data_IF_800459971345
#
_entry.id   IF_800459971345
#
_cell.length_a   1.000
_cell.length_b   1.000
_cell.length_c   1.000
_cell.angle_alpha   90.00
_cell.angle_beta   90.00
_cell.angle_gamma   90.00
#
_symmetry.space_group_name_H-M   'P 1'
#
loop_
_entity.id
_entity.type
_entity.pdbx_description
1 polymer ?
#
# COMPACT_ATOMS: atom_id res chain seq x y z
N UNK A 1 9.75 6.76 -19.68
CA UNK A 1 9.51 5.48 -19.24
C UNK A 1 9.96 4.21 -19.77
N UNK A 2 10.20 3.14 -18.99
CA UNK A 2 11.24 2.01 -19.45
C UNK A 2 10.00 0.93 -19.63
N UNK A 3 10.01 0.11 -21.08
CA UNK A 3 9.26 -0.56 -21.54
C UNK A 3 9.84 -2.09 -21.48
N UNK A 4 9.66 -3.12 -20.98
CA UNK A 4 10.58 -4.05 -20.76
C UNK A 4 9.93 -5.80 -21.39
N UNK A 5 10.62 -6.47 -22.06
CA UNK A 5 10.44 -7.56 -22.76
C UNK A 5 10.71 -8.76 -21.89
N UNK A 6 9.98 -9.70 -21.12
CA UNK A 6 10.37 -10.71 -20.63
C UNK A 6 10.60 -11.92 -21.24
N UNK A 7 11.69 -12.70 -21.17
CA UNK A 7 11.48 -14.28 -21.81
C UNK A 7 11.44 -15.29 -20.57
N UNK A 8 10.38 -16.24 -20.17
CA UNK A 8 10.32 -16.80 -19.52
C UNK A 8 10.89 -18.58 -19.88
N UNK A 9 12.20 -18.69 -19.19
CA UNK A 9 13.23 -19.60 -18.89
C UNK A 9 12.74 -21.07 -18.31
N UNK A 10 11.95 -20.53 -17.61
CA UNK A 10 11.76 -22.09 -16.74
C UNK A 10 10.12 -21.24 -15.80
N UNK A 11 9.99 -22.23 -15.10
CA UNK A 11 8.92 -21.79 -14.52
C UNK A 11 8.71 -20.80 -13.41
N UNK A 12 10.12 -20.66 -12.85
CA UNK A 12 10.81 -20.18 -11.84
C UNK A 12 11.78 -18.90 -12.29
N UNK A 13 12.21 -19.22 -13.56
CA UNK A 13 13.21 -17.89 -13.80
C UNK A 13 12.69 -16.88 -14.81
N UNK A 14 12.76 -15.39 -14.99
CA UNK A 14 12.77 -14.59 -15.64
C UNK A 14 14.09 -13.61 -16.07
N UNK A 15 14.11 -13.80 -17.53
CA UNK A 15 15.55 -12.59 -17.66
C UNK A 15 14.57 -11.65 -18.65
N UNK A 16 15.50 -10.88 -18.36
CA UNK A 16 15.08 -9.04 -18.73
C UNK A 16 16.07 -9.32 -19.92
N UNK A 17 15.56 -9.13 -21.20
CA UNK A 17 16.48 -9.19 -22.30
C UNK A 17 16.67 -7.74 -22.55
N UNK A 18 16.01 -7.05 -22.97
CA UNK A 18 15.95 -5.34 -22.72
C UNK A 18 15.01 -4.16 -22.00
N UNK A 19 15.62 -3.28 -22.02
CA UNK A 19 14.84 -2.15 -21.27
C UNK A 19 14.86 -1.00 -22.25
N UNK A 20 13.72 -0.48 -22.91
CA UNK A 20 13.68 0.17 -23.77
C UNK A 20 13.13 1.60 -22.89
N UNK A 21 13.79 2.37 -23.48
CA UNK A 21 13.51 4.14 -23.09
C UNK A 21 12.04 4.72 -24.08
N UNK A 22 11.32 4.95 -23.47
CA UNK A 22 9.50 5.48 -24.07
C UNK A 22 9.55 6.86 -23.79
N UNK A 23 9.28 8.23 -24.49
CA UNK A 23 8.71 8.94 -23.80
C UNK A 23 7.20 9.47 -23.62
N UNK A 24 7.23 9.71 -22.47
CA UNK A 24 5.67 9.79 -21.92
C UNK A 24 5.61 11.62 -21.82
N UNK A 25 4.12 11.74 -22.32
CA UNK A 25 3.55 13.16 -22.43
C UNK A 25 3.81 13.75 -21.33
N UNK A 26 4.58 14.86 -20.59
CA UNK A 26 4.36 15.61 -19.50
C UNK A 26 2.92 16.68 -19.49
N UNK A 27 2.85 17.08 -20.04
CA UNK A 27 1.78 17.22 -19.63
C UNK A 27 0.40 16.67 -18.95
N UNK A 28 0.13 15.65 -19.34
CA UNK A 28 -0.41 14.32 -18.73
C UNK A 28 -0.30 13.98 -17.18
N UNK A 29 1.05 14.49 -16.69
CA UNK A 29 1.33 14.22 -15.29
C UNK A 29 1.27 15.59 -14.41
N UNK A 30 0.28 15.22 -13.39
CA UNK A 30 -0.47 16.02 -12.18
C UNK A 30 0.68 16.57 -11.42
N UNK A 31 0.96 18.27 -11.13
CA UNK A 31 2.16 18.80 -10.93
C UNK A 31 2.76 18.53 -9.61
N UNK A 32 2.33 17.63 -8.74
CA UNK A 32 2.85 17.04 -7.52
C UNK A 32 3.42 15.79 -7.82
N UNK A 33 3.50 15.02 -8.81
CA UNK A 33 4.25 14.12 -9.52
C UNK A 33 5.13 14.36 -10.70
N UNK A 34 5.27 15.52 -11.04
CA UNK A 34 5.84 15.67 -12.36
C UNK A 34 7.35 15.92 -12.02
N UNK A 35 8.09 16.01 -10.73
CA UNK A 35 9.73 15.99 -10.38
C UNK A 35 9.99 14.35 -10.20
N UNK A 36 8.85 13.74 -9.45
CA UNK A 36 9.24 12.30 -9.88
C UNK A 36 9.22 11.67 -11.20
N UNK A 37 8.55 12.07 -12.11
CA UNK A 37 8.85 11.65 -13.78
C UNK A 37 9.82 12.16 -14.05
N UNK A 38 10.33 13.77 -13.96
CA UNK A 38 11.34 14.13 -14.83
C UNK A 38 12.69 13.49 -14.06
N UNK A 39 12.85 13.51 -12.79
CA UNK A 39 13.90 12.48 -12.19
C UNK A 39 14.04 11.17 -12.15
N UNK A 40 13.09 10.64 -13.57
CA UNK A 40 13.28 9.45 -13.95
C UNK A 40 13.14 7.83 -13.11
N UNK A 41 12.30 8.91 -11.55
CA UNK A 41 12.37 7.51 -10.67
C UNK A 41 11.10 6.84 -10.40
N UNK A 42 10.00 7.44 -11.24
CA UNK A 42 8.79 7.04 -11.35
C UNK A 42 8.79 5.63 -12.54
N UNK A 43 9.02 6.18 -13.90
CA UNK A 43 8.97 5.12 -14.69
C UNK A 43 10.56 4.94 -15.27
N UNK A 44 11.75 4.33 -14.04
CA UNK A 44 12.79 4.48 -14.65
C UNK A 44 12.57 2.73 -14.94
N UNK A 45 13.98 2.12 -14.67
CA UNK A 45 14.24 0.56 -15.22
C UNK A 45 13.87 0.25 -13.75
N UNK A 46 14.82 0.71 -13.13
CA UNK A 46 15.29 0.42 -11.48
C UNK A 46 13.89 0.13 -10.79
N UNK A 47 12.72 1.18 -10.87
CA UNK A 47 11.54 0.42 -10.42
C UNK A 47 10.31 -0.63 -11.18
N UNK A 48 11.04 -0.66 -12.01
CA UNK A 48 10.48 -1.88 -13.10
C UNK A 48 10.74 -3.33 -12.46
N UNK A 49 12.66 -3.36 -12.78
CA UNK A 49 12.94 -4.31 -12.07
C UNK A 49 12.99 -4.76 -10.61
N UNK A 50 12.87 -3.08 -9.70
CA UNK A 50 12.44 -4.08 -8.22
C UNK A 50 11.01 -4.50 -8.19
N UNK A 51 9.95 -3.73 -8.74
CA UNK A 51 9.22 -4.63 -8.99
C UNK A 51 8.37 -5.89 -9.77
N UNK A 52 9.25 -6.31 -10.64
CA UNK A 52 9.27 -7.71 -11.07
C UNK A 52 9.81 -8.78 -9.90
N UNK A 53 11.38 -7.84 -9.36
CA UNK A 53 11.71 -9.22 -8.82
C UNK A 53 10.56 -9.41 -7.44
N UNK A 54 10.27 -8.67 -6.90
CA UNK A 54 9.45 -8.40 -5.53
C UNK A 54 8.21 -9.51 -6.31
N UNK A 55 7.65 -9.10 -7.71
CA UNK A 55 6.50 -10.36 -8.03
C UNK A 55 6.94 -11.69 -8.37
N UNK A 56 8.62 -11.94 -8.65
CA UNK A 56 9.09 -13.09 -8.69
C UNK A 56 9.46 -13.46 -7.83
N UNK A 57 9.54 -13.18 -6.61
CA UNK A 57 10.59 -13.51 -5.20
C UNK A 57 8.94 -14.29 -4.39
N UNK A 58 7.83 -13.22 -4.50
CA UNK A 58 6.54 -13.87 -4.10
C UNK A 58 5.89 -14.69 -4.70
N UNK A 59 5.91 -14.96 -5.79
CA UNK A 59 5.13 -15.76 -6.38
C UNK A 59 6.01 -17.74 -6.04
N UNK A 60 7.23 -17.32 -5.61
CA UNK A 60 8.28 -18.20 -5.63
C UNK A 60 7.85 -19.12 -4.11
N UNK A 61 7.43 -17.85 -3.20
CA UNK A 61 7.22 -18.22 -1.59
C UNK A 61 6.21 -19.10 -1.50
N UNK A 62 5.06 -18.56 -2.40
CA UNK A 62 3.54 -19.01 -2.34
C UNK A 62 3.49 -20.43 -3.24
N UNK A 63 4.52 -21.36 -3.82
CA UNK A 63 4.79 -22.03 -4.64
C UNK A 63 5.63 -23.13 -3.42
N UNK A 64 6.53 -22.66 -2.86
CA UNK A 64 7.57 -23.09 -2.06
C UNK A 64 6.94 -24.10 -0.75
N UNK A 65 7.53 -25.38 -0.67
CA UNK A 65 6.99 -26.03 0.17
C UNK A 65 7.50 -25.94 1.62
N UNK A 66 8.03 -24.33 1.82
CA UNK A 66 8.80 -23.71 2.94
C UNK A 66 8.76 -22.87 3.25
N UNK A 67 7.65 -21.73 3.50
CA UNK A 67 7.08 -20.66 3.62
C UNK A 67 7.88 -20.17 4.97
N UNK A 68 9.18 -19.12 5.43
CA UNK A 68 9.60 -18.57 6.43
C UNK A 68 8.68 -17.84 7.26
N UNK A 69 8.78 -18.28 8.28
CA UNK A 69 7.36 -17.22 9.18
C UNK A 69 8.06 -16.81 10.72
N UNK A 70 7.96 -15.79 11.46
CA UNK A 70 8.23 -15.57 12.55
C UNK A 70 6.82 -15.70 13.40
N UNK A 71 7.13 -16.38 14.63
CA UNK A 71 6.22 -16.15 15.86
C UNK A 71 6.31 -15.87 16.90
N UNK A 72 5.81 -13.99 17.00
CA UNK A 72 6.15 -13.25 18.24
C UNK A 72 5.34 -13.65 19.38
N UNK A 73 4.00 -13.64 19.19
CA UNK A 73 3.10 -14.36 19.85
C UNK A 73 2.18 -15.26 20.48
N UNK A 74 2.72 -16.67 20.03
CA UNK A 74 2.92 -18.13 20.33
C UNK A 74 1.86 -18.74 19.31
N UNK A 75 1.02 -17.81 18.60
CA UNK A 75 -0.16 -18.43 17.22
C UNK A 75 0.63 -19.29 16.11
N UNK A 76 0.61 -20.43 16.12
CA UNK A 76 1.34 -21.31 15.70
C UNK A 76 0.54 -21.27 14.28
N UNK A 77 1.23 -20.85 12.89
CA UNK A 77 0.67 -20.55 11.73
C UNK A 77 0.74 -22.35 10.67
N UNK A 78 0.16 -22.97 10.29
CA UNK A 78 0.15 -24.08 9.67
C UNK A 78 0.95 -23.70 8.42
N UNK A 79 2.18 -24.88 7.78
CA UNK A 79 2.37 -24.59 6.74
C UNK A 79 1.34 -24.44 5.68
N UNK A 80 0.21 -25.30 5.65
CA UNK A 80 -0.85 -24.73 4.58
C UNK A 80 -1.51 -23.16 4.67
N UNK A 81 -1.80 -22.73 5.90
CA UNK A 81 -2.33 -21.54 6.41
C UNK A 81 -0.75 -20.45 6.29
N UNK A 82 -0.03 -20.81 5.92
CA UNK A 82 1.65 -19.43 5.50
C UNK A 82 0.68 -19.05 3.97
N UNK A 83 0.36 -20.30 3.44
CA UNK A 83 0.10 -20.08 1.87
C UNK A 83 -1.13 -19.13 2.14
N UNK A 84 -2.27 -20.08 2.55
CA UNK A 84 -3.65 -19.50 2.44
C UNK A 84 -3.47 -18.21 2.67
N UNK A 85 -2.52 -17.34 3.87
CA UNK A 85 -2.16 -16.23 3.94
C UNK A 85 -1.81 -15.27 2.90
N UNK A 86 -0.73 -15.90 2.42
CA UNK A 86 -0.27 -14.99 1.26
C UNK A 86 -0.84 -14.61 0.13
N UNK A 87 -1.84 -16.23 -0.57
CA UNK A 87 -3.21 -16.12 -1.25
C UNK A 87 -3.91 -14.63 -0.78
N UNK A 88 -4.25 -15.10 0.47
CA UNK A 88 -5.56 -13.88 0.89
C UNK A 88 -4.50 -12.21 0.60
N UNK A 89 -3.24 -12.28 1.57
CA UNK A 89 -2.63 -10.87 1.02
C UNK A 89 -2.36 -10.59 -0.31
N UNK A 90 -2.29 -11.44 -1.11
CA UNK A 90 -2.40 -11.01 -2.98
C UNK A 90 -3.27 -10.29 -3.18
N UNK A 91 -5.26 -11.40 -3.11
CA UNK A 91 -5.85 -10.39 -3.15
C UNK A 91 -6.13 -8.92 -2.52
N UNK A 92 -5.76 -9.01 -1.08
CA UNK A 92 -5.97 -7.26 -0.84
C UNK A 92 -5.00 -6.43 -1.23
N UNK A 93 -4.06 -7.13 -1.89
CA UNK A 93 -2.87 -6.28 -2.66
C UNK A 93 -3.60 -5.83 -4.13
N UNK A 94 -4.17 -6.82 -4.59
CA UNK A 94 -5.36 -6.75 -6.07
C UNK A 94 -6.00 -5.86 -5.86
N UNK A 95 -6.96 -6.72 -4.96
CA UNK A 95 -8.33 -5.04 -4.68
C UNK A 95 -7.82 -3.53 -4.25
N UNK A 96 -6.69 -3.25 -3.80
CA UNK A 96 -6.26 -2.30 -3.21
C UNK A 96 -5.59 -1.23 -4.85
N UNK A 97 -5.02 -1.71 -5.39
CA UNK A 97 -4.21 -1.73 -6.72
C UNK A 97 -5.93 -1.21 -7.89
N UNK A 98 -6.59 -2.28 -7.80
CA UNK A 98 -8.06 -1.81 -8.95
C UNK A 98 -8.49 -0.77 -8.15
N UNK A 99 -8.99 -0.94 -6.97
CA UNK A 99 -9.51 0.49 -6.79
C UNK A 99 -8.46 2.02 -6.43
N UNK A 100 -7.53 2.24 -6.61
CA UNK A 100 -6.36 3.02 -6.60
C UNK A 100 -6.45 3.04 -8.06
N UNK A 101 -6.39 2.35 -8.90
CA UNK A 101 -5.79 2.66 -10.48
C UNK A 101 -6.56 2.45 -11.65
N UNK A 102 -8.28 2.56 -11.73
CA UNK A 102 -9.24 2.62 -12.38
C UNK A 102 -9.81 3.92 -12.52
N UNK A 103 -9.51 3.84 -14.13
CA UNK A 103 -9.49 5.42 -14.63
C UNK A 103 -10.60 6.17 -14.43
N UNK A 104 -10.64 7.81 -14.54
CA UNK A 104 -11.27 8.73 -13.96
C UNK A 104 -11.92 8.73 -15.33
N UNK A 105 -13.28 8.68 -15.72
CA UNK A 105 -14.05 9.96 -16.49
C UNK A 105 -14.88 10.91 -15.58
N UNK A 106 -14.31 11.83 -15.41
CA UNK A 106 -15.30 13.14 -14.72
C UNK A 106 -13.83 14.97 -15.05
N UNK A 107 -14.40 15.93 -15.23
CA UNK A 107 -13.98 16.98 -15.86
C UNK A 107 -12.99 17.79 -14.68
N UNK A 108 -12.20 18.38 -14.88
CA UNK A 108 -10.89 18.97 -14.00
C UNK A 108 -11.33 20.38 -13.07
N UNK A 109 -11.55 20.17 -12.10
CA UNK A 109 -11.90 20.93 -11.65
C UNK A 109 -10.83 21.82 -9.53
N UNK A 110 -10.35 22.69 -9.65
CA UNK A 110 -9.01 22.21 -8.39
C UNK A 110 -9.08 21.93 -6.71
N UNK A 111 -8.12 21.24 -6.77
CA UNK A 111 -8.52 21.30 -5.07
C UNK A 111 -8.57 19.42 -4.98
N UNK A 112 -7.83 18.57 -5.41
CA UNK A 112 -8.22 17.27 -5.33
C UNK A 112 -8.72 16.52 -3.63
N UNK A 113 -9.65 17.10 -3.36
CA UNK A 113 -10.52 16.11 -2.45
C UNK A 113 -11.14 14.96 -2.85
N UNK A 114 -10.75 14.02 -3.69
CA UNK A 114 -11.62 13.22 -4.45
C UNK A 114 -11.84 12.17 -3.70
N UNK A 115 -13.30 12.05 -4.16
CA UNK A 115 -14.36 10.99 -3.43
C UNK A 115 -14.54 9.98 -5.08
N UNK A 116 -14.19 8.73 -4.31
CA UNK A 116 -14.64 7.63 -5.19
C UNK A 116 -16.11 7.05 -4.80
N UNK A 117 -16.78 6.48 -5.61
CA UNK A 117 -17.37 5.20 -5.79
C UNK A 117 -17.56 4.38 -6.39
N UNK A 118 -17.11 3.16 -6.46
CA UNK A 118 -17.07 1.95 -7.09
C UNK A 118 -18.17 1.10 -6.64
N UNK A 119 -18.85 0.48 -7.63
CA UNK A 119 -19.71 -0.17 -7.76
C UNK A 119 -19.09 -1.55 -7.76
N UNK A 120 -18.99 -2.46 -7.25
CA UNK A 120 -18.39 -3.54 -7.40
C UNK A 120 -18.75 -4.80 -7.49
N UNK A 121 -19.25 -5.20 -8.60
CA UNK A 121 -20.14 -6.31 -9.20
C UNK A 121 -19.56 -7.53 -8.82
N UNK A 122 -19.41 -7.92 -7.59
CA UNK A 122 -18.82 -9.59 -7.53
C UNK A 122 -20.64 -10.34 -7.99
N UNK A 123 -20.10 -10.90 -9.56
CA UNK A 123 -20.67 -11.96 -10.56
C UNK A 123 -20.37 -12.94 -9.89
N UNK A 124 -21.57 -13.79 -9.30
CA UNK A 124 -21.25 -15.23 -9.25
C UNK A 124 -21.61 -15.55 -7.57
N UNK A 125 -23.07 -15.54 -7.32
CA UNK A 125 -23.75 -16.38 -6.37
C UNK A 125 -25.27 -16.06 -6.63
N UNK A 126 -26.12 -17.04 -6.66
CA UNK A 126 -27.63 -16.73 -6.85
C UNK A 126 -27.87 -15.81 -5.62
N UNK A 127 -29.04 -14.84 -5.97
CA UNK A 127 -29.26 -13.19 -4.66
C UNK A 127 -28.31 -12.75 -4.54
N UNK A 128 -27.82 -11.85 -5.70
CA UNK A 128 -26.53 -10.64 -5.25
C UNK A 128 -27.47 -9.23 -4.56
N UNK A 129 -26.54 -9.65 -3.30
CA UNK A 129 -27.11 -7.89 -2.98
C UNK A 129 -25.94 -6.92 -3.26
N UNK A 130 -25.81 -6.29 -4.26
CA UNK A 130 -25.13 -5.36 -4.75
C UNK A 130 -24.14 -4.47 -3.42
N UNK A 131 -23.00 -4.51 -3.14
CA UNK A 131 -22.52 -3.78 -1.85
C UNK A 131 -21.14 -2.60 -2.28
N UNK A 132 -22.00 -1.52 -2.44
CA UNK A 132 -21.19 -0.69 -3.13
C UNK A 132 -19.82 0.29 -2.03
N UNK A 133 -19.01 0.56 -2.80
CA UNK A 133 -17.44 0.56 -1.88
C UNK A 133 -17.14 2.23 -2.20
N UNK A 134 -17.39 2.69 -1.27
CA UNK A 134 -16.68 3.93 -1.60
C UNK A 134 -14.64 3.85 -1.70
N UNK A 135 -14.08 4.58 -1.96
CA UNK A 135 -12.82 4.50 -2.08
C UNK A 135 -12.05 6.31 -1.91
N UNK A 136 -11.56 6.22 -1.02
CA UNK A 136 -11.25 8.21 -1.13
C UNK A 136 -9.59 8.03 -1.02
N UNK A 137 -9.15 9.07 -1.54
CA UNK A 137 -7.59 8.97 -1.96
C UNK A 137 -6.96 10.49 -1.71
N UNK A 138 -6.34 10.35 -1.24
CA UNK A 138 -5.59 11.74 -0.89
C UNK A 138 -3.65 11.97 -1.05
N UNK A 139 -3.26 12.68 -1.75
CA UNK A 139 -1.45 12.76 -1.73
C UNK A 139 -1.12 13.76 -1.21
N UNK A 140 0.01 14.17 -0.34
CA UNK A 140 0.44 15.20 -0.22
C UNK A 140 1.80 14.81 -0.19
N UNK A 141 2.43 16.08 -0.40
CA UNK A 141 4.31 15.90 -0.51
C UNK A 141 4.71 16.44 1.00
N UNK A 142 5.45 16.04 1.16
CA UNK A 142 6.51 15.91 2.50
C UNK A 142 8.27 16.29 2.39
N UNK A 143 7.92 17.57 1.92
CA UNK A 143 9.63 18.03 1.99
C UNK A 143 10.67 17.84 2.82
N UNK A 144 11.58 17.30 3.06
CA UNK A 144 12.70 16.70 3.51
C UNK A 144 12.45 15.94 4.42
N UNK A 145 11.00 15.02 4.21
CA UNK A 145 10.86 13.76 4.82
C UNK A 145 11.60 12.47 3.88
N UNK A 146 12.26 11.23 4.43
CA UNK A 146 12.32 10.50 3.73
C UNK A 146 11.47 9.31 3.49
N UNK A 147 11.15 8.46 2.66
CA UNK A 147 10.43 7.58 2.54
C UNK A 147 10.04 6.56 4.02
N UNK A 148 11.37 6.29 4.14
CA UNK A 148 11.90 5.45 5.09
C UNK A 148 11.36 6.19 6.66
N UNK A 149 11.18 7.24 6.83
CA UNK A 149 10.88 8.01 8.16
C UNK A 149 9.39 7.85 8.05
N UNK A 150 8.48 7.73 6.94
CA UNK A 150 7.10 7.95 6.79
C UNK A 150 6.66 6.20 6.89
N UNK A 151 7.21 5.64 6.98
CA UNK A 151 7.14 4.15 6.42
C UNK A 151 7.41 3.51 8.02
N UNK A 152 8.70 3.65 8.54
CA UNK A 152 8.81 3.40 9.94
C UNK A 152 7.98 3.88 11.00
N UNK A 153 7.38 5.16 10.91
CA UNK A 153 5.95 5.51 11.57
C UNK A 153 4.79 4.99 11.36
N UNK A 154 4.37 4.93 10.01
CA UNK A 154 3.19 3.83 10.12
C UNK A 154 3.27 2.22 10.06
N UNK A 155 4.25 1.62 10.18
CA UNK A 155 4.75 0.30 10.42
C UNK A 155 4.98 0.02 12.21
N UNK A 156 4.94 1.16 12.72
CA UNK A 156 5.19 1.47 14.23
C UNK A 156 3.55 0.72 15.19
N UNK A 157 3.82 -0.41 15.63
CA UNK A 157 2.90 -0.91 16.24
C UNK A 157 1.91 -0.33 17.50
N UNK A 158 2.91 0.68 18.19
CA UNK A 158 2.72 1.43 19.49
C UNK A 158 1.57 2.63 19.06
N UNK A 159 2.37 3.08 17.36
CA UNK A 159 1.62 4.40 17.32
C UNK A 159 0.61 4.08 16.25
N UNK A 160 0.04 3.27 16.05
CA UNK A 160 -0.68 2.66 15.15
C UNK A 160 -2.14 3.29 15.30
N UNK A 161 -2.98 3.71 16.54
CA UNK A 161 -3.63 4.15 16.61
C UNK A 161 -4.02 5.60 16.61
N UNK A 162 -2.01 6.37 16.49
CA UNK A 162 -2.59 8.04 16.10
C UNK A 162 -3.33 8.15 14.40
N UNK A 163 -3.28 7.21 13.72
CA UNK A 163 -3.62 7.47 12.16
C UNK A 163 -4.64 6.53 11.78
N UNK A 164 -5.19 5.33 12.52
CA UNK A 164 -6.01 4.51 12.49
C UNK A 164 -6.93 4.52 12.90
N UNK A 165 -7.92 5.46 12.70
CA UNK A 165 -9.05 5.92 12.69
C UNK A 165 -10.35 4.24 13.37
N UNK A 166 -9.96 3.32 12.63
CA UNK A 166 -10.83 2.32 12.48
C UNK A 166 -10.49 0.71 13.72
N UNK A 167 -9.45 1.28 14.16
CA UNK A 167 -8.32 0.25 15.13
C UNK A 167 -9.21 0.91 16.54
N UNK A 168 -10.27 1.53 16.56
CA UNK A 168 -10.77 2.15 17.84
C UNK A 168 -9.95 2.28 19.31
N UNK A 169 -8.83 1.98 19.32
CA UNK A 169 -8.09 2.04 20.82
C UNK A 169 -6.60 1.74 20.77
N UNK A 170 -5.94 2.35 20.66
CA UNK A 170 -4.26 2.47 21.46
C UNK A 170 -3.18 1.47 20.52
N UNK A 171 -2.29 0.76 21.04
CA UNK A 171 -1.56 0.03 20.25
C UNK A 171 -1.97 -1.23 19.65
N UNK A 172 -0.97 -1.66 18.59
CA UNK A 172 -1.51 -2.83 18.40
C UNK A 172 -0.23 -4.21 18.52
N UNK A 173 -0.55 -5.23 18.60
CA UNK A 173 0.37 -6.52 18.55
C UNK A 173 0.53 -7.24 17.25
N UNK A 174 1.60 -7.56 16.80
CA UNK A 174 1.96 -8.63 16.12
C UNK A 174 1.22 -10.02 16.51
N UNK A 175 1.24 -10.35 16.16
CA UNK A 175 0.22 -12.26 16.58
C UNK A 175 1.69 -12.93 15.57
N UNK A 176 1.67 -13.02 14.75
CA UNK A 176 2.32 -14.01 13.68
C UNK A 176 2.58 -13.01 12.12
N UNK A 177 3.61 -13.46 11.79
CA UNK A 177 4.17 -12.63 10.36
C UNK A 177 4.81 -13.81 9.37
N UNK A 178 4.55 -13.85 7.88
CA UNK A 178 5.36 -14.49 7.47
C UNK A 178 6.43 -13.28 6.23
N UNK A 179 7.41 -13.73 6.21
CA UNK A 179 8.46 -13.23 5.19
C UNK A 179 7.88 -13.33 3.56
N UNK A 180 7.67 -12.07 3.02
CA UNK A 180 7.64 -12.17 1.81
C UNK A 180 8.59 -12.00 0.36
N UNK A 181 9.89 -12.07 0.96
CA UNK A 181 10.78 -11.16 0.43
C UNK A 181 12.23 -11.23 0.67
N UNK A 182 12.89 -12.59 1.10
CA UNK A 182 13.94 -12.82 1.69
C UNK A 182 15.13 -12.01 1.16
N UNK A 183 15.22 -12.20 0.16
CA UNK A 183 16.87 -11.65 -0.43
C UNK A 183 16.74 -10.07 -0.69
N UNK A 184 15.63 -9.12 -0.90
CA UNK A 184 14.74 -8.15 -1.01
C UNK A 184 15.74 -7.18 0.10
N UNK A 185 16.46 -6.10 0.11
CA UNK A 185 16.81 -5.12 1.51
C UNK A 185 15.25 -4.62 1.58
N UNK A 186 14.59 -4.41 2.84
CA UNK A 186 13.33 -4.11 3.56
C UNK A 186 13.03 -5.08 4.52
N UNK A 187 12.33 -4.76 5.22
CA UNK A 187 11.05 -5.68 6.01
C UNK A 187 9.83 -6.21 5.64
N UNK A 188 9.93 -6.45 4.20
CA UNK A 188 8.71 -7.13 3.23
C UNK A 188 7.91 -8.40 4.19
N UNK A 189 6.99 -7.99 4.67
CA UNK A 189 5.98 -8.78 5.51
C UNK A 189 5.01 -8.55 5.37
N UNK A 190 4.23 -10.16 5.67
CA UNK A 190 2.57 -10.56 5.48
C UNK A 190 2.49 -10.80 7.39
N UNK A 191 1.49 -9.36 8.16
CA UNK A 191 1.23 -9.64 9.30
C UNK A 191 -0.18 -9.88 9.72
N UNK A 192 -0.17 -10.66 10.51
CA UNK A 192 -1.63 -10.23 11.47
C UNK A 192 -1.47 -9.52 13.06
N UNK A 193 -2.32 -8.62 12.96
CA UNK A 193 -2.40 -7.47 14.26
C UNK A 193 -3.67 -7.95 14.75
N UNK A 194 -3.49 -7.48 16.19
CA UNK A 194 -4.53 -7.30 17.42
C UNK A 194 -4.55 -6.34 17.83
N UNK A 195 -5.41 -5.74 18.27
CA UNK A 195 -5.49 -4.42 18.84
C UNK A 195 -5.59 -4.34 20.47
N UNK A 196 -4.41 -3.80 21.50
CA UNK A 196 -4.08 -4.31 22.54
C UNK A 196 -5.52 -3.78 23.84
N UNK A 197 -6.04 -2.39 23.29
CA UNK A 197 -6.93 -1.33 24.56
C UNK A 197 -7.95 -1.05 24.58
N UNK A 198 -8.61 -2.60 24.65
CA UNK A 198 -9.90 -2.18 24.36
C UNK A 198 -10.42 -2.44 25.86
N UNK A 199 -10.59 -1.46 26.83
CA UNK A 199 -11.49 -2.15 28.41
C UNK A 199 -12.45 -3.05 29.03
N UNK A 200 -13.22 -3.43 27.54
CA UNK A 200 -13.43 -4.62 27.03
C UNK A 200 -12.95 -5.94 25.95
N UNK A 201 -12.17 -6.22 26.46
CA UNK A 201 -10.73 -7.03 26.60
C UNK A 201 -11.60 -8.97 25.85
N UNK A 202 -12.53 -8.71 25.81
CA UNK A 202 -13.31 -9.99 25.90
C UNK A 202 -13.81 -10.07 24.28
N UNK A 203 -14.41 -9.39 23.51
CA UNK A 203 -14.90 -9.56 22.27
C UNK A 203 -14.00 -8.48 20.89
N UNK A 204 -12.92 -8.32 20.75
CA UNK A 204 -12.23 -8.07 18.94
C UNK A 204 -12.88 -9.18 18.75
N UNK A 205 -13.76 -8.78 18.30
CA UNK A 205 -14.19 -10.28 16.79
C UNK A 205 -12.98 -9.61 15.46
N UNK A 206 -12.25 -8.81 15.98
CA UNK A 206 -12.07 -8.55 14.10
C UNK A 206 -9.95 -8.38 14.25
N UNK A 207 -9.71 -8.70 13.52
CA UNK A 207 -8.11 -8.74 13.51
C UNK A 207 -7.69 -8.01 12.22
N UNK A 208 -6.43 -7.18 12.24
CA UNK A 208 -5.61 -6.99 11.15
C UNK A 208 -4.79 -7.31 10.26
N UNK A 209 -5.16 -7.57 9.23
CA UNK A 209 -4.14 -8.17 7.80
C UNK A 209 -3.37 -7.59 7.37
N UNK A 210 -2.41 -7.48 7.97
CA UNK A 210 -1.00 -6.17 6.77
C UNK A 210 -0.23 -6.64 5.92
N UNK A 211 0.26 -5.96 4.66
CA UNK A 211 1.46 -6.22 4.10
C UNK A 211 2.40 -5.05 4.05
N UNK A 212 3.31 -4.80 4.63
CA UNK A 212 4.05 -4.11 4.89
C UNK A 212 5.68 -4.04 3.72
N UNK A 213 5.68 -3.23 2.86
CA UNK A 213 6.69 -3.51 2.20
C UNK A 213 7.69 -2.14 1.39
N UNK A 214 8.85 -2.31 1.27
CA UNK A 214 9.57 -1.44 1.06
C UNK A 214 10.87 -1.45 0.31
N UNK A 215 11.05 -1.22 -0.54
CA UNK A 215 12.29 -1.20 -1.81
C UNK A 215 12.47 0.17 -1.89
N UNK A 216 13.32 0.31 -2.89
CA UNK A 216 14.35 1.12 -3.71
C UNK A 216 13.47 2.13 -4.20
N UNK A 217 12.44 2.03 -4.69
CA UNK A 217 10.96 2.47 -5.56
C UNK A 217 9.99 3.34 -4.88
N UNK A 218 9.58 2.40 -4.23
CA UNK A 218 8.22 2.60 -3.06
C UNK A 218 8.29 1.91 -1.99
N UNK A 219 7.60 2.27 -0.92
CA UNK A 219 7.24 1.74 0.49
C UNK A 219 5.48 1.73 0.30
N UNK A 220 5.00 0.55 0.82
CA UNK A 220 3.68 0.72 1.11
C UNK A 220 3.36 -0.46 2.06
N UNK A 221 2.31 0.38 2.59
CA UNK A 221 1.33 -0.14 3.71
C UNK A 221 0.10 -0.92 3.48
N UNK A 222 -0.57 -1.66 3.25
CA UNK A 222 -1.90 -2.14 2.56
C UNK A 222 -2.41 -2.80 4.18
N UNK A 223 -3.41 -2.46 4.34
CA UNK A 223 -4.29 -3.88 5.26
C UNK A 223 -5.76 -3.93 5.57
N UNK A 224 -6.15 -5.22 5.90
CA UNK A 224 -8.14 -4.82 5.97
C UNK A 224 -8.66 -5.84 7.48
N UNK A 225 -9.35 -5.07 7.55
CA UNK A 225 -9.53 -5.70 8.99
C UNK A 225 -10.04 -7.34 8.78
N UNK A 226 -10.57 -8.08 9.01
CA UNK A 226 -11.19 -9.33 9.08
C UNK A 226 -11.09 -10.35 10.33
N UNK A 227 -12.63 -10.40 10.18
CA UNK A 227 -13.21 -11.49 11.64
C UNK A 227 -12.05 -12.76 12.10
N UNK A 228 -11.83 -12.41 13.51
CA UNK A 228 -10.66 -13.33 14.43
C UNK A 228 -11.27 -13.96 13.56
N UNK A 229 -12.11 -15.54 13.67
CA UNK A 229 -12.80 -16.82 13.52
C UNK A 229 -12.18 -16.81 11.80
N UNK A 230 -12.64 -16.19 10.76
CA UNK A 230 -12.11 -16.34 9.81
C UNK A 230 -10.29 -16.22 8.70
N UNK A 231 -9.49 -15.31 9.72
CA UNK A 231 -8.25 -15.26 9.87
C UNK A 231 -7.61 -16.12 10.29
N UNK A 232 -8.13 -16.87 11.85
CA UNK A 232 -7.69 -18.46 12.26
C UNK A 232 -7.78 -19.88 11.31
N UNK A 233 -9.00 -19.18 10.97
CA UNK A 233 -9.65 -20.76 9.43
C UNK A 233 -8.40 -20.61 8.85
N UNK A 234 -8.38 -19.61 7.97
CA UNK A 234 -7.08 -19.19 6.66
C UNK A 234 -5.69 -19.66 7.65
N UNK A 235 -5.30 -19.04 8.90
CA UNK A 235 -4.22 -19.52 9.71
C UNK A 235 -3.64 -20.90 9.68
N UNK A 236 -5.05 -22.22 9.55
CA UNK A 236 -5.43 -23.37 9.60
C UNK A 236 -5.08 -24.17 8.15
N UNK A 237 -4.96 -23.13 7.27
CA UNK A 237 -5.02 -23.96 5.86
C UNK A 237 -6.34 -23.56 5.46
N UNK A 238 -7.68 -23.61 6.00
CA UNK A 238 -8.81 -22.75 5.52
C UNK A 238 -9.00 -22.20 4.56
N UNK A 239 -10.24 -22.12 3.54
CA UNK A 239 -10.35 -21.59 2.13
C UNK A 239 -10.29 -19.69 2.93
N UNK A 240 -9.76 -19.28 1.81
CA UNK A 240 -10.03 -17.72 2.00
C UNK A 240 -10.54 -16.89 0.95
N UNK A 241 -11.08 -17.95 -0.52
CA UNK A 241 -12.15 -17.45 -1.69
C UNK A 241 -13.14 -16.61 -1.19
N UNK A 242 -13.90 -16.95 0.06
CA UNK A 242 -15.33 -15.88 0.66
C UNK A 242 -14.92 -14.84 1.45
N UNK A 243 -13.98 -15.00 1.20
CA UNK A 243 -13.23 -13.79 2.43
C UNK A 243 -14.08 -12.09 1.50
N UNK A 244 -14.35 -11.43 2.15
CA UNK A 244 -14.73 -10.50 1.87
C UNK A 244 -13.66 -8.80 1.98
N UNK A 245 -12.84 -8.33 1.41
CA UNK A 245 -12.00 -7.70 1.65
C UNK A 245 -12.16 -5.60 1.14
N UNK A 246 -11.75 -5.21 2.33
CA UNK A 246 -11.97 -3.69 2.09
C UNK A 246 -10.45 -3.04 2.43
N UNK A 247 -9.32 -3.13 1.60
CA UNK A 247 -8.19 -2.66 1.99
C UNK A 247 -8.25 -1.42 1.92
N UNK A 248 -7.33 -0.35 2.59
CA UNK A 248 -7.02 0.53 2.86
C UNK A 248 -5.35 0.39 3.12
N UNK A 249 -4.53 1.79 3.30
CA UNK A 249 -3.48 1.76 3.17
C UNK A 249 -2.41 2.97 2.48
N UNK A 250 -1.42 3.20 2.63
CA UNK A 250 -0.05 3.82 1.92
C UNK A 250 0.23 3.37 1.01
N UNK A 251 1.01 4.71 0.18
CA UNK A 251 1.89 4.65 -0.57
C UNK A 251 2.69 5.48 -0.49
N UNK A 252 4.12 4.98 -0.77
CA UNK A 252 5.05 6.25 -0.37
C UNK A 252 6.79 6.35 -1.11
N UNK A 253 6.16 7.35 -1.90
CA UNK A 253 7.33 7.74 -3.32
C UNK A 253 8.19 8.68 -2.60
N UNK A 254 9.40 8.50 -3.55
CA UNK A 254 10.32 9.58 -3.12
C UNK A 254 9.35 10.73 -3.77
N UNK A 255 9.76 11.98 -3.77
CA UNK A 255 9.44 13.22 -4.26
C UNK A 255 10.36 13.93 -5.49
N UNK A 256 11.66 12.60 -5.96
CA UNK A 256 12.17 13.07 -7.59
C UNK A 256 13.44 14.43 -6.88
N UNK A 257 13.63 15.18 -5.46
CA UNK A 257 14.06 16.59 -5.32
C UNK A 257 15.70 15.38 -4.82
N UNK A 258 15.31 14.76 -4.72
CA UNK A 258 17.22 13.91 -3.93
C UNK A 258 17.81 13.33 -5.34
N UNK A 259 19.41 13.81 -4.87
CA UNK A 259 20.47 12.82 -5.26
C UNK A 259 20.01 11.77 -5.83
N UNK A 260 20.21 11.31 -7.07
CA UNK A 260 20.49 9.95 -7.16
C UNK A 260 21.71 9.87 -6.94
N UNK A 261 22.18 8.72 -6.42
CA UNK A 261 23.34 8.24 -6.30
C UNK A 261 23.74 7.28 -7.58
N UNK A 262 23.75 8.06 -8.79
CA UNK A 262 24.33 7.88 -9.86
C UNK A 262 25.84 7.26 -9.15
N UNK A 263 26.07 6.06 -9.89
CA UNK A 263 27.13 5.56 -9.90
C UNK A 263 27.71 6.31 -10.75
N UNK A 264 29.18 7.03 -10.54
CA UNK A 264 30.05 7.99 -11.17
C UNK A 264 30.03 7.29 -12.80
N UNK A 265 29.25 8.10 -13.79
CA UNK A 265 29.93 8.39 -14.85
C UNK A 265 29.92 9.58 -15.63
N UNK A 266 31.66 9.64 -15.23
CA UNK A 266 32.14 11.20 -15.37
C UNK A 266 31.46 11.82 -16.85
N UNK A 267 31.29 12.61 -16.81
CA UNK A 267 31.75 13.57 -17.73
C UNK A 267 30.84 15.22 -17.45
N UNK A 268 31.66 16.41 -17.45
CA UNK A 268 31.96 17.55 -17.21
C UNK A 268 30.40 18.26 -17.68
N UNK A 269 29.52 19.20 -16.93
CA UNK A 269 29.28 20.21 -17.49
C UNK A 269 28.44 21.14 -16.29
N UNK A 270 28.53 22.43 -15.96
CA UNK A 270 27.91 22.90 -14.47
C UNK A 270 25.97 22.86 -14.67
N UNK A 271 25.90 22.18 -13.73
CA UNK A 271 25.04 22.86 -12.95
C UNK A 271 24.83 23.91 -12.24
N UNK A 272 24.00 24.27 -11.62
CA UNK A 272 23.93 25.30 -10.47
C UNK A 272 23.86 24.53 -9.28
N UNK A 273 24.57 25.20 -8.51
CA UNK A 273 24.44 24.68 -7.11
C UNK A 273 23.29 25.29 -6.38
N UNK A 274 22.25 24.22 -6.52
CA UNK A 274 20.66 24.61 -5.86
C UNK A 274 19.97 23.49 -5.15
N UNK A 275 20.97 23.89 -3.76
CA UNK A 275 20.45 23.68 -2.35
C UNK A 275 20.60 22.00 -2.27
N UNK A 276 20.99 22.08 -0.97
CA UNK A 276 21.42 20.78 0.36
C UNK A 276 19.80 20.19 0.47
N UNK A 277 19.22 19.61 -0.57
CA UNK A 277 18.02 19.66 -0.39
C UNK A 277 17.98 17.78 0.01
N UNK A 278 17.82 18.13 1.32
CA UNK A 278 16.83 16.64 2.09
C UNK A 278 15.63 15.70 1.04
N UNK A 279 15.97 14.82 0.59
CA UNK A 279 15.41 13.98 -0.10
C UNK A 279 13.83 14.09 0.86
N UNK A 280 12.59 14.17 -0.09
CA UNK A 280 11.12 14.22 0.62
C UNK A 280 10.46 12.93 0.20
N UNK A 281 9.47 13.49 0.37
CA UNK A 281 8.36 11.98 -0.31
C UNK A 281 6.89 12.57 -0.75
N UNK A 282 6.09 11.73 -1.51
CA UNK A 282 4.71 12.16 -1.73
C UNK A 282 4.24 10.80 -0.97
N UNK A 283 3.19 10.96 -0.17
CA UNK A 283 2.56 10.13 0.59
C UNK A 283 1.26 10.09 0.10
N UNK A 284 0.62 9.10 -0.54
CA UNK A 284 -0.82 9.08 -0.84
C UNK A 284 -1.56 7.66 0.11
N UNK A 285 -2.65 8.15 0.54
CA UNK A 285 -3.44 7.80 1.78
C UNK A 285 -4.73 6.92 0.65
N UNK A 286 -5.25 6.16 0.96
CA UNK A 286 -6.34 5.29 0.12
C UNK A 286 -7.12 4.91 1.04
N UNK A 287 -8.28 4.72 0.86
CA UNK A 287 -9.02 4.30 2.63
C UNK A 287 -10.50 3.53 1.56
N UNK A 288 -10.84 2.37 2.02
CA UNK A 288 -12.26 1.87 1.63
C UNK A 288 -13.47 2.05 2.38
N UNK A 289 -14.29 1.83 2.11
CA UNK A 289 -15.66 2.08 3.36
C UNK A 289 -16.59 1.09 2.11
N UNK A 290 -17.33 0.00 3.32
CA UNK A 290 -18.26 -0.35 2.58
C UNK A 290 -19.78 0.40 3.39
N UNK A 291 -20.86 0.95 1.87
CA UNK A 291 -22.09 1.74 2.00
C UNK A 291 -22.91 0.26 2.62
N UNK A 292 -24.18 0.92 3.61
CA UNK A 292 -24.87 0.40 3.82
C UNK A 292 -26.03 0.19 2.72
N UNK A 293 -26.69 -1.07 2.49
CA UNK A 293 -27.56 -1.18 1.56
C UNK A 293 -29.21 -0.82 1.19
N UNK A 294 -29.08 -0.22 1.97
CA UNK A 294 -30.35 1.04 2.10
C UNK A 294 -30.16 2.60 2.28
N UNK A 295 -30.31 3.09 0.88
CA UNK A 295 -30.29 4.49 0.56
C UNK A 295 -31.25 4.70 1.88
N UNK A 296 -31.15 5.29 2.94
CA UNK A 296 -32.15 6.33 3.43
C UNK A 296 -31.55 7.18 4.22
N UNK A 297 -31.95 9.07 3.31
CA UNK A 297 -30.68 10.26 3.59
C UNK A 297 -30.14 10.07 4.34
N UNK A 298 -29.33 9.41 4.78
CA UNK A 298 -27.60 9.10 5.92
C UNK A 298 -26.25 9.02 5.08
N UNK A 299 -26.44 9.17 3.43
CA UNK A 299 -25.68 8.93 2.69
C UNK A 299 -24.71 10.19 2.57
N UNK A 300 -24.85 11.09 2.94
CA UNK A 300 -24.36 12.22 3.13
C UNK A 300 -23.45 12.19 4.57
N UNK A 301 -24.20 11.39 5.72
CA UNK A 301 -23.14 10.88 6.93
C UNK A 301 -22.11 10.14 6.31
N UNK A 302 -22.06 8.84 5.58
CA UNK A 302 -21.29 7.86 5.27
C UNK A 302 -20.15 8.38 4.26
N UNK A 303 -20.75 9.47 3.26
CA UNK A 303 -19.88 9.76 2.32
C UNK A 303 -19.01 11.09 3.50
N UNK A 304 -19.27 11.91 4.34
CA UNK A 304 -18.57 12.30 5.23
C UNK A 304 -17.31 11.64 5.56
N UNK A 305 -17.77 10.19 6.14
CA UNK A 305 -16.81 9.57 7.40
C UNK A 305 -15.15 9.28 6.57
N UNK A 306 -15.38 8.81 4.99
CA UNK A 306 -14.42 7.96 4.37
C UNK A 306 -13.22 8.73 4.39
N UNK A 307 -13.25 10.26 4.14
CA UNK A 307 -12.42 10.84 3.45
C UNK A 307 -12.30 12.54 4.58
N UNK A 308 -13.15 11.97 5.57
CA UNK A 308 -12.50 12.52 6.69
C UNK A 308 -11.71 12.24 7.26
N UNK A 309 -11.51 10.60 7.22
CA UNK A 309 -11.00 9.75 7.84
C UNK A 309 -9.34 9.86 7.26
N UNK A 310 -9.81 9.84 5.56
CA UNK A 310 -8.40 9.95 4.90
C UNK A 310 -7.61 11.24 5.66
N UNK A 311 -8.46 12.54 5.55
CA UNK A 311 -7.80 14.11 5.98
C UNK A 311 -7.55 13.55 7.45
N UNK A 312 -7.87 13.32 8.42
CA UNK A 312 -7.11 13.13 9.89
C UNK A 312 -6.31 12.22 9.72
N UNK A 313 -6.37 11.06 9.26
CA UNK A 313 -5.11 10.51 9.25
C UNK A 313 -3.50 10.90 8.56
N UNK A 314 -3.69 11.43 7.20
CA UNK A 314 -2.96 12.81 7.08
C UNK A 314 -2.77 13.30 7.65
N UNK A 315 -2.89 14.36 8.97
CA UNK A 315 -3.35 15.09 9.66
C UNK A 315 -2.32 14.24 11.32
N UNK A 316 -2.65 13.59 11.31
CA UNK A 316 -1.94 12.75 12.59
C UNK A 316 -0.85 12.86 12.03
N UNK A 317 -0.08 12.00 10.42
CA UNK A 317 0.73 11.68 10.30
C UNK A 317 2.04 12.93 10.27
N UNK A 318 1.27 13.88 9.61
CA UNK A 318 2.23 15.07 9.43
C UNK A 318 2.38 15.76 10.92
N UNK A 319 1.58 15.82 11.89
CA UNK A 319 1.83 16.45 13.07
C UNK A 319 2.74 14.97 13.88
N UNK A 320 2.78 14.02 13.60
CA UNK A 320 4.02 12.82 14.09
C UNK A 320 5.46 12.86 13.48
N UNK A 321 5.24 13.39 12.59
CA UNK A 321 6.71 13.28 11.74
C UNK A 321 6.96 14.61 11.66
N UNK A 322 6.79 15.98 12.03
CA UNK A 322 7.13 16.89 12.40
C UNK A 322 6.76 17.62 10.98
N UNK A 323 6.22 17.26 9.50
CA UNK A 323 6.47 17.73 7.95
C UNK A 323 5.26 18.91 8.14
N UNK A 324 5.56 20.04 7.33
CA UNK A 324 4.69 21.15 7.04
C UNK A 324 4.60 20.57 5.73
N UNK A 325 3.20 20.36 5.57
CA UNK A 325 2.80 20.79 3.99
C UNK A 325 2.97 21.46 2.94
N UNK A 326 3.81 21.61 1.86
CA UNK A 326 4.45 22.26 0.92
C UNK A 326 3.02 22.12 -0.12
N UNK A 327 1.75 22.62 -0.11
CA UNK A 327 1.14 22.67 -1.40
C UNK A 327 2.02 22.98 -2.63
N UNK A 328 1.98 22.33 -3.96
CA UNK A 328 3.02 22.51 -4.71
C UNK A 328 2.47 23.82 -5.51
N UNK A 329 3.33 24.82 -5.42
CA UNK A 329 2.98 25.79 -6.32
C UNK A 329 3.06 25.62 -7.59
#
# INVERSE_FOLDING_TARGET
MSLLRRHQISHALFQVLWIVHAEYDDTAVPPLFRQLFQSGQALGAIRWLTSLQRQCEYMAILRSSQVPSSVVSGVAMSMLGRRSILALAQRMMASFYTAVSEPITLKPGNIVKEWRGSCGTATELSEATVRMVLSATMTVWLPGTPPQRVHEYLCNEQRRGEWDTFANTGAVQELTSVITHPYLRGNNVVSVLEARDVPDQTNSNMLIMQEATSDVSCSLLVYSSIERNLIHAVMNGGDNTSIYLLPSGFAILPDGHGKTHRAAAASSSSAPTGHNGTAGSLLTAAYQALLPNNPSNHEAGTFNNAGNRVCNAINQILAAIGADIAVPS
#
